data_IF_927030559697
#
_entry.id   IF_927030559697
#
_cell.length_a   1.000
_cell.length_b   1.000
_cell.length_c   1.000
_cell.angle_alpha   90.00
_cell.angle_beta   90.00
_cell.angle_gamma   90.00
#
_symmetry.space_group_name_H-M   'P 1'
#
loop_
_entity.id
_entity.type
_entity.pdbx_description
1 polymer ?
#
# COMPACT_ATOMS: atom_id res chain seq x y z
N UNK A 1 17.34 -17.33 16.57
CA UNK A 1 17.58 -15.92 16.27
C UNK A 1 16.51 -15.52 15.66
N UNK A 2 15.18 -15.08 16.46
CA UNK A 2 13.65 -14.92 15.79
C UNK A 2 13.87 -13.82 15.85
N UNK A 3 13.71 -13.08 14.29
CA UNK A 3 13.49 -11.94 13.52
C UNK A 3 12.10 -11.56 13.81
N UNK A 4 11.71 -11.63 15.35
CA UNK A 4 10.19 -11.09 15.32
C UNK A 4 9.66 -9.73 14.80
N UNK A 5 10.89 -9.07 14.06
CA UNK A 5 10.47 -7.91 12.87
C UNK A 5 10.20 -8.13 11.67
N UNK A 6 9.85 -9.96 11.33
CA UNK A 6 9.30 -9.92 10.00
C UNK A 6 8.17 -8.94 9.84
N UNK A 7 8.34 -8.32 9.03
CA UNK A 7 7.10 -7.03 8.20
C UNK A 7 6.77 -8.76 7.63
N UNK A 8 5.16 -8.48 7.53
CA UNK A 8 4.33 -9.64 6.97
C UNK A 8 5.12 -9.44 4.96
N UNK A 9 5.24 -8.30 4.64
CA UNK A 9 5.81 -7.65 3.58
C UNK A 9 6.85 -7.90 3.37
N UNK A 10 7.91 -8.70 2.80
CA UNK A 10 9.25 -8.87 3.12
C UNK A 10 10.06 -7.45 1.89
N UNK A 11 9.13 -7.25 1.11
CA UNK A 11 9.84 -6.39 0.20
C UNK A 11 8.43 -5.68 -0.34
N UNK A 12 8.21 -4.48 0.00
CA UNK A 12 7.53 -3.31 -0.56
C UNK A 12 7.79 -2.63 -1.58
N UNK A 13 7.47 -2.76 -3.33
CA UNK A 13 8.05 -2.43 -4.42
C UNK A 13 6.75 -1.04 -4.64
N UNK A 14 6.19 -0.70 -3.99
CA UNK A 14 5.25 0.63 -4.20
C UNK A 14 5.61 1.59 -3.26
N UNK A 15 6.39 2.39 -3.74
CA UNK A 15 7.26 3.63 -3.85
C UNK A 15 6.71 4.80 -3.07
N UNK A 16 5.70 4.72 -3.85
CA UNK A 16 4.33 5.85 -3.28
C UNK A 16 3.41 5.61 -1.92
N UNK A 17 3.55 3.91 -1.54
CA UNK A 17 2.45 3.57 -0.41
C UNK A 17 3.09 4.73 0.87
N UNK A 18 2.30 5.41 1.36
CA UNK A 18 2.85 6.25 2.99
C UNK A 18 3.14 5.01 4.25
N UNK A 19 3.09 3.98 3.82
CA UNK A 19 3.87 2.99 4.86
C UNK A 19 5.09 2.01 4.10
N UNK A 20 5.84 2.79 3.25
CA UNK A 20 6.66 2.13 2.72
C UNK A 20 7.96 3.01 3.28
N UNK A 21 8.58 2.36 4.27
CA UNK A 21 9.67 2.82 4.87
C UNK A 21 11.13 1.85 4.61
N UNK A 22 12.44 2.32 3.78
CA UNK A 22 13.11 1.42 2.79
C UNK A 22 13.00 0.35 2.18
N UNK A 23 11.94 0.24 1.43
CA UNK A 23 11.50 -1.31 1.15
C UNK A 23 10.45 -2.16 1.78
N UNK A 24 10.41 -1.27 2.89
CA UNK A 24 9.83 -2.57 4.54
C UNK A 24 8.30 -2.00 4.69
N UNK A 25 7.51 -2.82 4.43
CA UNK A 25 5.78 -2.25 5.15
C UNK A 25 6.22 -2.32 6.86
N UNK A 26 5.31 -0.89 6.67
CA UNK A 26 6.10 -0.66 8.12
C UNK A 26 4.38 -0.60 8.97
N UNK A 27 3.27 -1.35 7.92
CA UNK A 27 1.58 -1.43 8.39
C UNK A 27 1.38 -2.25 9.72
N UNK A 28 0.82 -2.07 10.32
CA UNK A 28 0.44 -3.40 11.37
C UNK A 28 -0.38 -4.18 11.37
N UNK A 29 -1.34 -3.86 10.24
CA UNK A 29 -1.86 -5.28 9.08
C UNK A 29 -1.78 -4.96 7.84
N UNK A 30 -1.91 -5.98 7.46
CA UNK A 30 -1.95 -6.41 5.71
C UNK A 30 -2.50 -7.01 5.54
N UNK A 31 -3.59 -6.39 4.60
CA UNK A 31 -4.95 -6.72 3.65
C UNK A 31 -4.38 -7.11 2.12
N UNK A 32 -4.69 -8.62 1.59
CA UNK A 32 -3.97 -9.04 0.56
C UNK A 32 -5.16 -9.60 -0.48
N UNK A 33 -5.74 -8.94 -1.30
CA UNK A 33 -6.59 -9.86 -2.23
C UNK A 33 -6.41 -10.39 -3.42
N UNK A 34 -7.10 -11.26 -4.04
CA UNK A 34 -6.36 -11.70 -4.95
C UNK A 34 -7.37 -11.13 -6.27
N UNK A 35 -6.77 -10.46 -7.30
CA UNK A 35 -7.92 -9.59 -8.25
C UNK A 35 -7.52 -11.25 -9.83
N UNK A 36 -7.89 -11.99 -9.76
CA UNK A 36 -7.62 -12.59 -10.82
C UNK A 36 -6.29 -13.28 -10.05
N UNK A 37 -5.33 -13.99 -11.48
CA UNK A 37 -4.30 -14.24 -11.43
C UNK A 37 -3.14 -13.04 -10.66
N UNK A 38 -3.87 -11.70 -10.35
CA UNK A 38 -2.78 -10.58 -9.70
C UNK A 38 -3.12 -10.67 -7.91
N UNK A 39 -2.16 -10.02 -7.35
CA UNK A 39 -2.50 -9.67 -6.05
C UNK A 39 -2.63 -8.46 -5.57
N UNK A 40 -3.43 -7.58 -5.28
CA UNK A 40 -3.95 -6.67 -4.55
C UNK A 40 -3.74 -6.44 -3.14
N UNK A 41 -2.65 -5.66 -2.60
CA UNK A 41 -2.58 -4.84 -1.67
C UNK A 41 -4.05 -3.62 -1.27
N UNK A 42 -4.29 -4.64 -0.38
CA UNK A 42 -5.86 -4.07 0.03
C UNK A 42 -5.74 -2.59 1.23
N UNK A 43 -4.58 -2.70 1.62
CA UNK A 43 -4.26 -1.70 2.34
C UNK A 43 -3.04 -0.28 1.85
N UNK A 44 -2.69 -0.52 0.58
CA UNK A 44 -1.95 0.29 -0.15
C UNK A 44 -2.81 1.52 0.52
N UNK A 45 -2.22 2.89 0.87
CA UNK A 45 -2.54 4.30 0.96
C UNK A 45 -1.37 4.75 0.03
N UNK A 46 -1.60 5.80 -0.99
CA UNK A 46 -1.06 6.22 -1.59
C UNK A 46 -0.43 7.73 -0.68
N UNK A 47 0.39 8.24 -0.66
CA UNK A 47 1.16 9.46 0.07
C UNK A 47 0.16 10.61 -0.17
N UNK A 48 -0.29 10.51 -1.63
CA UNK A 48 -0.87 11.94 -2.15
C UNK A 48 -2.70 11.80 -2.45
N UNK A 49 -3.00 10.25 -1.59
CA UNK A 49 -4.76 10.19 -1.19
C UNK A 49 -5.54 11.02 -1.69
N UNK A 50 -4.79 12.27 -0.91
CA UNK A 50 -6.18 13.17 -0.76
C UNK A 50 -6.08 14.29 -1.90
N UNK A 51 -5.56 13.86 -3.51
CA UNK A 51 -5.19 14.64 -4.93
C UNK A 51 -6.18 14.24 -5.79
N UNK A 52 -6.30 12.91 -5.69
CA UNK A 52 -7.83 12.66 -6.73
C UNK A 52 -8.72 12.27 -6.77
N UNK A 53 -9.66 12.36 -5.97
CA UNK A 53 -11.07 12.23 -5.27
C UNK A 53 -11.44 13.77 -5.82
N UNK A 54 -11.04 14.47 -6.57
CA UNK A 54 -11.29 16.35 -6.59
C UNK A 54 -11.71 16.60 -8.36
N UNK A 55 -11.27 15.52 -9.64
CA UNK A 55 -10.94 15.96 -10.74
C UNK A 55 -12.31 14.97 -11.63
N UNK A 56 -13.40 14.60 -10.92
CA UNK A 56 -14.70 14.41 -11.37
C UNK A 56 -15.84 15.36 -11.36
N UNK A 57 -15.65 16.32 -11.01
CA UNK A 57 -16.90 17.58 -10.91
C UNK A 57 -16.46 18.82 -11.14
N UNK A 58 -17.43 18.52 -12.61
CA UNK A 58 -17.90 20.40 -12.99
C UNK A 58 -17.03 20.94 -14.05
N UNK A 59 -17.48 21.17 -15.39
CA UNK A 59 -18.41 22.09 -15.61
C UNK A 59 -19.08 21.86 -17.20
N UNK A 60 -19.79 21.92 -17.53
CA UNK A 60 -20.74 21.65 -18.76
C UNK A 60 -20.10 21.02 -20.35
#
# INVERSE_FOLDING_TARGET
MNDDTQSMVSRCDATTCRFNEDMNCTAGQIEVSMSGQTAQCLTFAPADAMNESQSLSADN
#
